data_IF_471777997280
#
_entry.id   IF_471777997280
#
_cell.length_a   1.000
_cell.length_b   1.000
_cell.length_c   1.000
_cell.angle_alpha   90.00
_cell.angle_beta   90.00
_cell.angle_gamma   90.00
#
_symmetry.space_group_name_H-M   'P 1'
#
loop_
_entity.id
_entity.type
_entity.pdbx_description
1 polymer ?
#
# COMPACT_ATOMS: atom_id res chain seq x y z
N UNK A 1 25.58 -6.46 -10.04
CA UNK A 1 25.88 -5.15 -10.83
C UNK A 1 24.41 -4.48 -10.51
N UNK A 2 23.03 -5.13 -10.79
CA UNK A 2 22.20 -4.05 -10.49
C UNK A 2 21.45 -3.48 -9.39
N UNK A 3 21.60 -4.43 -8.47
CA UNK A 3 21.35 -3.82 -7.23
C UNK A 3 22.34 -2.51 -6.22
N UNK A 4 23.60 -3.02 -6.49
CA UNK A 4 24.77 -1.34 -6.41
C UNK A 4 24.14 -0.31 -7.33
N UNK A 5 23.71 -0.46 -8.67
CA UNK A 5 23.03 0.63 -9.56
C UNK A 5 21.88 1.00 -8.51
N UNK A 6 20.84 0.18 -8.30
CA UNK A 6 19.57 0.79 -8.18
C UNK A 6 20.10 1.52 -6.59
N UNK A 7 21.04 0.93 -5.68
CA UNK A 7 21.10 1.87 -4.79
C UNK A 7 21.62 3.03 -4.72
N UNK A 8 22.77 3.25 -5.67
CA UNK A 8 23.38 4.08 -6.17
C UNK A 8 22.51 5.32 -7.15
N UNK A 9 21.36 4.69 -8.08
CA UNK A 9 20.33 5.98 -8.38
C UNK A 9 19.48 6.40 -7.11
N UNK A 10 18.87 5.41 -5.70
CA UNK A 10 18.36 6.19 -4.94
C UNK A 10 19.19 7.09 -4.32
N UNK A 11 20.51 7.07 -3.82
CA UNK A 11 21.24 7.68 -3.67
C UNK A 11 21.73 9.39 -3.92
N UNK A 12 21.06 9.09 -5.38
CA UNK A 12 21.10 10.43 -6.70
C UNK A 12 22.82 10.30 -6.85
N UNK A 13 23.50 9.28 -6.67
CA UNK A 13 24.76 8.93 -6.88
C UNK A 13 25.21 8.33 -8.72
N UNK A 14 24.74 8.91 -9.59
CA UNK A 14 25.03 8.57 -10.91
C UNK A 14 24.98 9.20 -12.06
N UNK A 15 25.34 8.98 -13.07
CA UNK A 15 25.74 9.68 -14.48
C UNK A 15 25.00 9.15 -15.64
N UNK A 16 24.89 9.71 -16.28
CA UNK A 16 24.38 9.29 -17.64
C UNK A 16 25.04 8.42 -18.09
N UNK A 17 26.01 8.17 -18.41
CA UNK A 17 26.88 7.16 -18.91
C UNK A 17 26.71 5.64 -18.38
N UNK A 18 26.76 5.84 -17.15
CA UNK A 18 26.62 4.59 -16.02
C UNK A 18 24.81 3.93 -16.58
N UNK A 19 23.91 5.01 -16.36
CA UNK A 19 22.30 4.66 -16.87
C UNK A 19 22.53 4.16 -18.32
N UNK A 20 23.17 4.78 -19.27
CA UNK A 20 22.75 4.61 -20.48
C UNK A 20 23.56 3.23 -21.18
N UNK A 21 24.50 2.94 -20.04
CA UNK A 21 25.39 1.24 -20.77
C UNK A 21 24.65 -0.03 -19.56
N UNK A 22 23.54 0.64 -18.75
CA UNK A 22 22.45 -0.20 -18.00
C UNK A 22 21.67 -1.40 -18.39
N UNK A 23 21.44 -2.51 -18.15
CA UNK A 23 20.88 -3.30 -19.22
C UNK A 23 19.37 -2.82 -18.75
N UNK A 24 18.50 -1.71 -19.25
CA UNK A 24 17.42 -1.40 -18.96
C UNK A 24 16.13 -2.52 -18.48
N UNK A 25 16.00 -3.67 -19.05
CA UNK A 25 14.66 -4.67 -18.30
C UNK A 25 15.52 -5.00 -17.11
N UNK A 26 16.45 -5.50 -17.18
CA UNK A 26 17.10 -6.19 -15.58
C UNK A 26 17.48 -5.49 -14.61
N UNK A 27 17.30 -4.13 -14.82
CA UNK A 27 17.20 -2.90 -13.58
C UNK A 27 16.27 -2.86 -13.26
N UNK A 28 14.59 -2.38 -14.26
CA UNK A 28 13.56 -2.52 -13.96
C UNK A 28 13.16 -3.44 -12.97
N UNK A 29 13.03 -5.02 -14.23
CA UNK A 29 12.86 -6.09 -13.02
C UNK A 29 13.14 -6.45 -11.67
N UNK A 30 14.17 -5.50 -11.61
CA UNK A 30 14.79 -5.96 -10.10
C UNK A 30 14.52 -4.72 -9.40
N UNK A 31 13.91 -3.32 -9.92
CA UNK A 31 13.19 -2.07 -9.16
C UNK A 31 12.06 -2.23 -8.61
N UNK A 32 11.11 -3.53 -9.85
CA UNK A 32 9.93 -3.92 -9.46
C UNK A 32 10.04 -4.83 -8.38
N UNK A 33 11.06 -5.93 -8.18
CA UNK A 33 10.64 -6.71 -7.31
C UNK A 33 10.90 -6.19 -5.82
N UNK A 34 11.75 -5.23 -6.04
CA UNK A 34 12.38 -4.18 -4.55
C UNK A 34 11.11 -3.21 -4.35
N UNK A 35 9.96 -3.37 -5.27
CA UNK A 35 9.26 -2.03 -4.62
C UNK A 35 9.71 -0.59 -4.85
N UNK A 36 10.55 -0.15 -5.76
CA UNK A 36 11.32 0.69 -6.02
C UNK A 36 11.28 1.79 -7.16
N UNK A 37 10.52 1.12 -7.96
CA UNK A 37 10.53 1.07 -9.65
C UNK A 37 10.19 2.46 -9.87
N UNK A 38 8.87 3.16 -9.13
CA UNK A 38 8.23 4.25 -9.57
C UNK A 38 9.39 5.54 -8.74
N UNK A 39 10.01 5.09 -7.20
CA UNK A 39 10.84 6.32 -7.13
C UNK A 39 12.55 5.84 -7.65
N UNK A 40 12.45 5.18 -8.49
CA UNK A 40 13.85 5.11 -9.25
C UNK A 40 13.61 6.20 -10.27
N UNK A 41 11.98 6.13 -10.94
CA UNK A 41 11.60 7.25 -11.93
C UNK A 41 12.03 8.40 -11.15
N UNK A 42 11.60 8.76 -10.28
CA UNK A 42 11.53 9.94 -10.45
C UNK A 42 12.99 10.34 -9.85
N UNK A 43 13.62 9.62 -9.37
CA UNK A 43 15.09 9.90 -8.79
C UNK A 43 16.22 10.43 -10.23
N UNK A 44 15.75 9.35 -11.23
CA UNK A 44 16.48 9.70 -12.65
C UNK A 44 16.07 10.15 -13.24
N UNK A 45 14.40 10.96 -13.45
CA UNK A 45 13.80 12.48 -14.13
C UNK A 45 14.49 13.48 -13.45
N UNK A 46 14.69 13.68 -11.85
CA UNK A 46 15.05 14.52 -11.22
C UNK A 46 16.30 15.06 -11.94
N UNK A 47 17.50 13.96 -12.04
CA UNK A 47 18.23 14.25 -12.68
C UNK A 47 19.27 14.27 -14.24
N UNK A 48 18.43 13.32 -15.25
CA UNK A 48 18.86 12.86 -16.22
C UNK A 48 17.56 13.24 -17.28
N UNK A 49 18.11 13.62 -18.02
CA UNK A 49 17.44 13.99 -19.74
C UNK A 49 17.19 12.01 -19.57
N UNK A 50 16.51 11.66 -19.35
CA UNK A 50 16.47 9.88 -19.25
C UNK A 50 15.66 9.24 -20.68
N UNK A 51 14.60 10.17 -21.30
CA UNK A 51 14.51 10.23 -22.73
C UNK A 51 14.84 10.02 -23.70
N UNK A 52 16.07 11.05 -23.40
CA UNK A 52 17.13 11.23 -23.87
C UNK A 52 18.58 10.19 -23.66
N UNK A 53 18.71 9.81 -22.73
CA UNK A 53 20.08 9.26 -22.22
C UNK A 53 19.83 7.36 -22.22
N UNK A 54 18.26 7.27 -21.97
CA UNK A 54 18.12 5.33 -21.69
C UNK A 54 16.75 5.56 -21.92
N UNK A 55 15.92 5.73 -23.37
CA UNK A 55 14.79 5.69 -23.72
C UNK A 55 14.20 4.61 -23.27
N UNK A 56 14.58 3.13 -23.96
CA UNK A 56 14.39 1.79 -23.13
C UNK A 56 14.31 1.69 -21.38
N UNK A 57 14.92 2.33 -20.88
CA UNK A 57 14.73 2.61 -19.71
C UNK A 57 13.12 3.46 -18.67
N UNK A 58 13.77 4.75 -19.42
CA UNK A 58 12.01 5.51 -19.47
C UNK A 58 10.98 4.93 -19.87
N UNK A 59 10.65 4.51 -20.70
CA UNK A 59 9.58 3.70 -21.41
C UNK A 59 8.78 2.59 -20.13
N UNK A 60 9.71 1.82 -19.92
CA UNK A 60 9.57 0.38 -19.36
C UNK A 60 9.53 1.22 -17.76
N UNK A 61 9.97 2.26 -17.10
CA UNK A 61 9.45 2.71 -15.92
C UNK A 61 8.05 3.71 -15.97
N UNK A 62 8.26 4.36 -17.18
CA UNK A 62 6.72 4.78 -17.19
C UNK A 62 5.82 3.95 -17.00
N UNK A 63 5.75 2.65 -17.57
CA UNK A 63 4.91 1.82 -17.81
C UNK A 63 4.64 0.66 -16.49
N UNK A 64 5.63 1.38 -15.48
CA UNK A 64 5.65 0.68 -14.30
C UNK A 64 4.70 1.81 -13.34
N UNK A 65 5.49 2.90 -13.58
CA UNK A 65 4.38 4.55 -12.95
C UNK A 65 2.90 4.25 -13.28
N UNK A 66 2.40 3.98 -14.65
CA UNK A 66 0.93 3.61 -15.25
C UNK A 66 0.47 2.59 -14.06
N UNK A 67 1.22 1.19 -13.98
CA UNK A 67 0.88 0.42 -13.36
C UNK A 67 0.37 0.61 -11.95
N UNK A 68 1.36 1.48 -11.05
CA UNK A 68 1.03 1.76 -10.08
C UNK A 68 0.04 2.74 -9.75
N UNK A 69 -0.02 3.68 -10.55
CA UNK A 69 -1.37 4.83 -10.63
C UNK A 69 -2.57 3.93 -10.38
N UNK A 70 -2.81 3.06 -11.65
CA UNK A 70 -3.80 2.07 -11.58
C UNK A 70 -4.41 1.36 -10.54
N UNK A 71 -3.19 1.03 -9.88
CA UNK A 71 -3.67 0.01 -8.65
C UNK A 71 -3.66 0.92 -7.52
N UNK A 72 -3.14 2.27 -7.63
CA UNK A 72 -3.60 3.07 -6.12
C UNK A 72 -5.22 3.51 -6.70
N UNK A 73 -5.65 3.38 -8.12
CA UNK A 73 -7.07 4.11 -8.08
C UNK A 73 -8.11 2.96 -8.24
N UNK A 74 -7.55 1.81 -7.94
CA UNK A 74 -8.64 0.79 -7.62
C UNK A 74 -8.48 0.13 -6.52
N UNK A 75 -7.42 0.14 -5.27
CA UNK A 75 -7.41 0.18 -3.94
C UNK A 75 -8.33 1.39 -3.49
N UNK A 76 -8.45 2.79 -4.06
CA UNK A 76 -9.12 4.00 -3.34
C UNK A 76 -10.56 3.48 -3.52
N UNK A 77 -11.13 3.02 -4.97
CA UNK A 77 -12.45 2.74 -5.80
C UNK A 77 -13.18 1.05 -4.14
N UNK A 78 -12.25 0.37 -4.05
CA UNK A 78 -11.97 -0.34 -3.14
C UNK A 78 -12.74 -0.22 -2.09
N UNK A 79 -11.93 0.97 -1.20
CA UNK A 79 -12.01 1.39 0.27
C UNK A 79 -12.98 2.35 0.13
N UNK A 80 -13.94 2.88 -0.98
CA UNK A 80 -14.96 3.57 -1.22
C UNK A 80 -15.97 2.62 -1.20
N UNK A 81 -16.24 1.62 -1.67
CA UNK A 81 -17.26 0.59 -2.13
C UNK A 81 -17.46 -0.06 -0.21
N UNK A 82 -15.70 -0.05 0.22
CA UNK A 82 -16.01 -0.99 1.69
C UNK A 82 -16.84 0.24 2.51
N UNK A 83 -16.57 1.73 2.31
CA UNK A 83 -17.41 2.16 3.03
C UNK A 83 -18.76 1.90 3.46
N UNK A 84 -19.57 1.84 2.32
CA UNK A 84 -21.09 0.63 2.48
C UNK A 84 -21.36 -0.14 2.85
N UNK A 85 -20.35 -0.97 2.34
CA UNK A 85 -20.49 -2.81 2.89
C UNK A 85 -19.51 -3.05 4.51
N UNK A 86 -19.13 -2.16 5.39
CA UNK A 86 -18.75 -2.50 6.48
C UNK A 86 -19.14 -2.03 7.65
N UNK A 87 -20.52 -2.20 8.06
CA UNK A 87 -21.64 -2.15 9.35
C UNK A 87 -20.39 -1.90 10.79
N UNK A 88 -19.41 -1.67 10.44
CA UNK A 88 -17.86 -2.17 11.39
C UNK A 88 -17.36 -0.56 11.47
N UNK A 89 -16.77 -0.36 12.48
CA UNK A 89 -15.76 0.55 12.62
C UNK A 89 -14.15 -0.07 12.27
N UNK A 90 -13.41 0.46 11.18
CA UNK A 90 -12.64 0.05 10.57
C UNK A 90 -11.45 0.56 10.46
N UNK A 91 -10.53 0.48 10.01
CA UNK A 91 -9.25 1.31 10.15
C UNK A 91 -8.44 0.85 9.04
N UNK A 92 -8.30 1.46 7.74
CA UNK A 92 -7.25 1.40 7.06
C UNK A 92 -5.99 1.58 7.42
N UNK A 93 -4.77 0.58 7.70
CA UNK A 93 -3.80 0.70 8.05
C UNK A 93 -2.77 0.39 6.79
N UNK A 94 -1.82 1.35 7.19
CA UNK A 94 -0.20 0.64 6.14
C UNK A 94 -0.55 1.03 4.71
N UNK A 95 0.33 0.23 3.74
CA UNK A 95 0.10 0.59 1.95
C UNK A 95 -0.20 1.74 1.63
N UNK A 96 -1.81 1.98 0.74
CA UNK A 96 -1.90 3.08 0.41
C UNK A 96 -2.67 3.96 1.39
N UNK A 97 -2.57 4.01 2.24
CA UNK A 97 -3.27 4.38 4.00
C UNK A 97 -2.38 5.47 3.87
N UNK A 98 -0.35 4.43 4.34
CA UNK A 98 0.67 5.89 4.38
C UNK A 98 1.48 6.82 2.95
N UNK A 99 1.04 5.80 1.96
CA UNK A 99 1.21 6.30 0.74
C UNK A 99 0.40 7.73 0.50
N UNK A 100 -0.54 7.87 0.88
CA UNK A 100 -1.17 9.30 0.66
C UNK A 100 -0.83 10.00 2.10
N UNK A 101 -0.09 9.32 2.93
CA UNK A 101 -0.20 10.37 3.87
C UNK A 101 1.15 11.36 4.21
N UNK A 102 2.10 10.06 3.57
CA UNK A 102 3.68 10.34 3.74
C UNK A 102 4.53 10.81 2.23
N UNK A 103 3.91 10.38 1.27
CA UNK A 103 4.61 10.62 -0.39
C UNK A 103 3.54 11.08 -1.32
N UNK A 104 4.42 12.44 -1.94
CA UNK A 104 3.68 13.23 -2.79
C UNK A 104 2.92 12.91 -3.85
N UNK A 105 3.39 11.56 -4.74
CA UNK A 105 2.65 10.56 -5.46
C UNK A 105 2.60 9.35 -5.21
N UNK A 106 1.32 8.97 -4.34
CA UNK A 106 1.03 8.04 -3.82
C UNK A 106 1.54 6.39 -4.66
N UNK A 107 1.66 6.66 -6.07
CA UNK A 107 2.02 5.73 -6.04
C UNK A 107 3.64 4.95 -6.27
N UNK A 108 4.19 5.85 -5.59
CA UNK A 108 5.90 5.56 -5.20
C UNK A 108 6.02 4.60 -3.75
N UNK A 109 4.78 4.75 -3.17
CA UNK A 109 4.49 3.30 -1.90
C UNK A 109 3.20 2.61 -2.72
N UNK A 110 3.55 1.57 -3.58
CA UNK A 110 2.58 1.11 -4.14
C UNK A 110 2.43 -0.48 -2.95
N UNK A 111 1.14 -0.24 -2.18
CA UNK A 111 1.27 -1.64 -1.40
C UNK A 111 0.72 -2.41 -2.43
N UNK A 112 1.17 -3.66 -1.95
CA UNK A 112 0.35 -5.21 -2.79
C UNK A 112 -1.26 -5.04 -2.31
N UNK A 113 -1.32 -4.75 -0.92
CA UNK A 113 -2.66 -5.13 -0.96
C UNK A 113 -3.21 -4.21 0.12
N UNK A 114 -4.60 -4.16 0.62
CA UNK A 114 -5.28 -3.33 1.51
C UNK A 114 -5.22 -3.82 2.73
N UNK A 115 -4.66 -3.42 4.01
CA UNK A 115 -4.65 -3.72 5.39
C UNK A 115 -5.66 -2.97 6.03
N UNK A 116 -6.94 -3.42 6.58
CA UNK A 116 -8.18 -3.38 7.62
C UNK A 116 -7.99 -3.95 8.74
N UNK A 117 -7.95 -3.17 9.76
CA UNK A 117 -8.08 -3.44 11.29
C UNK A 117 -9.24 -2.93 11.25
N UNK A 118 -9.84 -4.62 12.43
CA UNK A 118 -10.87 -4.17 13.28
C UNK A 118 -11.39 -4.57 14.48
N UNK A 119 -11.66 -4.08 15.40
CA UNK A 119 -12.30 -4.81 16.67
C UNK A 119 -12.02 -6.33 17.06
N UNK A 120 -11.40 -6.84 17.93
CA UNK A 120 -11.83 -8.36 17.52
C UNK A 120 -12.52 -8.97 18.20
N UNK A 121 -14.11 -7.82 18.82
CA UNK A 121 -14.99 -8.21 18.70
C UNK A 121 -15.77 -8.13 17.26
N UNK A 122 -15.60 -7.42 17.07
CA UNK A 122 -16.26 -7.10 15.44
C UNK A 122 -15.63 -8.19 14.55
N UNK A 123 -14.87 -8.94 14.57
CA UNK A 123 -14.05 -9.81 13.48
C UNK A 123 -15.38 -10.54 12.96
N UNK A 124 -16.51 -11.30 13.25
CA UNK A 124 -16.97 -12.10 12.29
C UNK A 124 -17.97 -11.12 11.31
N UNK A 125 -18.57 -10.03 12.05
CA UNK A 125 -19.35 -8.90 11.51
C UNK A 125 -18.74 -8.88 10.21
N UNK A 126 -17.31 -8.36 10.21
CA UNK A 126 -16.12 -7.96 9.07
C UNK A 126 -16.18 -8.80 8.07
N UNK A 127 -15.98 -10.00 8.58
CA UNK A 127 -15.73 -11.39 7.93
C UNK A 127 -17.03 -11.99 6.68
N UNK A 128 -17.79 -11.10 7.70
CA UNK A 128 -19.78 -12.01 6.88
C UNK A 128 -20.21 -10.82 6.45
N UNK A 129 -19.13 -9.39 6.18
CA UNK A 129 -19.74 -7.93 5.59
C UNK A 129 -18.52 -8.23 3.89
N UNK A 130 -17.35 -8.30 4.16
CA UNK A 130 -16.98 -8.53 2.95
C UNK A 130 -17.18 -10.00 2.21
N UNK A 131 -17.97 -10.88 2.96
CA UNK A 131 -18.43 -12.19 1.96
C UNK A 131 -19.59 -11.24 1.19
N UNK A 132 -20.35 -10.94 2.47
CA UNK A 132 -21.54 -10.44 1.35
C UNK A 132 -21.43 -9.17 0.38
N UNK A 133 -19.96 -8.51 0.50
CA UNK A 133 -19.84 -7.51 -0.50
C UNK A 133 -18.78 -8.40 -1.86
N UNK A 134 -18.57 -9.90 -1.68
CA UNK A 134 -18.47 -10.14 -3.20
C UNK A 134 -16.64 -10.88 -2.88
N UNK A 135 -16.24 -10.56 -1.54
CA UNK A 135 -14.82 -10.64 -1.62
C UNK A 135 -14.64 -12.46 -1.45
N UNK A 136 -13.59 -12.69 -1.41
CA UNK A 136 -13.50 -14.47 -1.02
C UNK A 136 -12.09 -14.54 -0.34
N UNK A 137 -12.23 -15.29 0.68
CA UNK A 137 -10.96 -15.56 1.77
C UNK A 137 -10.38 -16.52 1.46
N UNK A 138 -8.58 -16.23 1.49
CA UNK A 138 -8.13 -17.61 1.47
C UNK A 138 -7.75 -17.65 2.96
N UNK A 139 -7.58 -18.98 3.49
CA UNK A 139 -6.97 -19.34 4.75
C UNK A 139 -5.76 -20.08 4.69
N UNK A 140 -5.18 -19.16 5.40
CA UNK A 140 -3.36 -19.72 5.77
C UNK A 140 -3.47 -19.57 7.26
N UNK A 141 -3.33 -20.99 7.47
CA UNK A 141 -3.09 -21.64 8.88
C UNK A 141 -2.02 -20.68 9.67
N UNK A 142 -1.14 -20.25 9.01
CA UNK A 142 0.33 -19.60 9.76
C UNK A 142 -0.36 -18.05 10.52
N UNK A 143 -1.40 -17.57 9.65
CA UNK A 143 -1.85 -16.18 9.88
C UNK A 143 -3.16 -16.08 10.52
N UNK A 144 -4.19 -17.12 10.25
CA UNK A 144 -5.37 -17.59 10.74
C UNK A 144 -5.45 -16.77 12.01
N UNK A 145 -4.82 -16.78 12.97
CA UNK A 145 -4.83 -15.97 14.28
C UNK A 145 -5.16 -14.33 14.53
N UNK A 146 -4.82 -13.40 13.60
CA UNK A 146 -4.70 -12.12 13.47
C UNK A 146 -5.20 -11.75 12.74
N UNK A 147 -5.14 -12.38 10.95
CA UNK A 147 -5.87 -11.76 9.85
C UNK A 147 -6.06 -12.90 8.89
N UNK A 148 -7.10 -12.45 7.85
CA UNK A 148 -7.61 -13.19 7.06
C UNK A 148 -7.37 -12.44 5.55
N UNK A 149 -6.35 -13.07 4.31
CA UNK A 149 -6.85 -12.29 3.21
C UNK A 149 -7.43 -12.66 2.42
N UNK A 150 -8.36 -11.95 1.72
CA UNK A 150 -9.51 -11.70 0.59
C UNK A 150 -8.48 -11.25 -0.37
N UNK A 151 -9.36 -12.08 -1.91
CA UNK A 151 -9.46 -11.22 -3.19
C UNK A 151 -11.17 -11.11 -3.70
N UNK A 152 -10.77 -9.97 -4.26
CA UNK A 152 -11.99 -9.47 -4.44
C UNK A 152 -12.21 -7.95 -5.16
N UNK A 153 -13.21 -7.98 -6.11
CA UNK A 153 -13.28 -6.35 -6.53
C UNK A 153 -11.93 -5.78 -7.41
N UNK A 154 -10.90 -6.73 -7.88
CA UNK A 154 -9.50 -6.26 -8.86
C UNK A 154 -8.47 -5.58 -7.76
N UNK A 155 -8.69 -6.49 -6.04
CA UNK A 155 -8.02 -6.16 -5.61
C UNK A 155 -7.80 -6.99 -4.42
N UNK A 156 -6.83 -7.18 -3.33
CA UNK A 156 -6.00 -8.24 -2.76
C UNK A 156 -6.66 -7.32 -1.13
N UNK A 157 -7.24 -8.19 0.11
CA UNK A 157 -7.03 -7.01 0.94
C UNK A 157 -7.08 -8.03 2.33
N UNK A 158 -6.15 -7.73 3.53
CA UNK A 158 -6.05 -8.39 4.76
C UNK A 158 -6.78 -7.78 5.58
N UNK A 159 -7.75 -8.59 6.34
CA UNK A 159 -8.64 -8.25 7.59
C UNK A 159 -7.53 -8.38 8.58
N UNK A 160 -7.48 -7.96 9.58
CA UNK A 160 -6.34 -7.53 10.49
C UNK A 160 -7.74 -7.41 11.75
N UNK A 161 -7.37 -8.57 12.78
CA UNK A 161 -8.10 -8.04 14.17
C UNK A 161 -7.18 -7.96 15.03
N UNK A 162 -5.54 -8.22 14.98
CA UNK A 162 -4.97 -7.91 15.83
C UNK A 162 -3.48 -7.42 15.07
N UNK A 163 -3.05 -6.27 15.38
CA UNK A 163 -1.59 -5.90 14.70
C UNK A 163 -0.75 -6.68 14.72
N UNK A 164 -0.33 -7.76 15.86
CA UNK A 164 0.72 -8.67 15.66
C UNK A 164 0.07 -9.94 16.43
N UNK A 165 0.42 -11.14 15.96
CA UNK A 165 0.34 -12.38 16.59
C UNK A 165 0.28 -12.15 18.77
N UNK A 166 -1.26 -12.67 19.01
CA UNK A 166 -1.38 -12.27 20.48
C UNK A 166 -0.03 -12.42 20.92
N UNK A 167 -0.16 -12.05 22.02
CA UNK A 167 1.76 -12.04 22.73
C UNK A 167 2.86 -11.44 22.63
N UNK A 168 2.45 -11.12 21.49
CA UNK A 168 3.96 -10.81 21.11
C UNK A 168 4.47 -8.95 21.61
N UNK A 169 2.96 -8.32 21.32
CA UNK A 169 2.99 -6.85 22.47
C UNK A 169 2.46 -7.09 24.03
N UNK A 170 2.89 -6.27 24.77
CA UNK A 170 2.73 -6.25 25.96
C UNK A 170 1.62 -5.33 26.46
N UNK A 171 0.95 -4.72 24.97
CA UNK A 171 -0.18 -3.50 24.97
C UNK A 171 -0.85 -4.44 23.68
N UNK A 172 -2.23 -4.10 24.06
CA UNK A 172 -2.79 -4.07 23.00
C UNK A 172 -2.57 -2.77 21.97
N UNK A 173 -1.68 -2.94 21.06
CA UNK A 173 -1.53 -1.97 19.88
C UNK A 173 -3.21 -2.08 19.18
N UNK A 174 -3.43 -2.69 18.66
CA UNK A 174 -4.84 -2.90 17.59
C UNK A 174 -5.84 -1.72 18.26
N UNK A 175 -6.30 -2.01 19.53
CA UNK A 175 -7.05 -1.52 21.00
C UNK A 175 -6.71 0.29 20.28
N UNK A 176 -5.78 0.83 20.60
CA UNK A 176 -4.86 1.46 21.15
C UNK A 176 -4.74 2.12 19.36
N UNK A 177 -4.70 1.76 18.90
CA UNK A 177 -4.65 2.40 16.80
C UNK A 177 -6.22 2.65 16.83
N UNK A 178 -6.91 1.64 17.19
CA UNK A 178 -8.63 1.64 16.90
C UNK A 178 -9.11 3.33 17.44
N UNK A 179 -8.33 3.50 18.70
CA UNK A 179 -9.38 4.58 19.57
C UNK A 179 -8.67 5.97 19.18
N UNK A 180 -7.45 5.86 18.28
CA UNK A 180 -6.71 7.49 18.10
C UNK A 180 -6.48 7.33 16.77
N UNK A 181 -6.84 6.05 15.65
CA UNK A 181 -6.69 6.46 14.15
C UNK A 181 -8.02 6.97 13.88
N UNK A 182 -7.92 7.52 12.44
CA UNK A 182 -9.28 7.96 11.58
C UNK A 182 -10.05 6.75 11.38
N UNK A 183 -11.14 6.70 12.25
CA UNK A 183 -11.71 5.41 11.53
C UNK A 183 -12.68 5.29 10.16
N UNK A 184 -12.63 4.76 9.60
CA UNK A 184 -13.63 4.52 8.33
C UNK A 184 -14.92 4.38 9.00
N UNK A 185 -15.90 4.77 8.60
CA UNK A 185 -17.26 4.81 8.77
C UNK A 185 -17.72 4.86 9.84
N UNK A 186 -17.12 5.86 10.67
CA UNK A 186 -17.73 6.47 12.57
C UNK A 186 -17.82 7.88 11.72
N UNK A 187 -19.56 8.11 11.88
CA UNK A 187 -19.04 10.02 11.26
C UNK A 187 -18.83 10.50 12.72
N UNK A 188 -17.76 11.70 11.97
CA UNK A 188 -17.28 12.09 13.00
C UNK A 188 -17.67 12.70 14.23
N UNK A 189 -17.67 12.33 15.28
CA UNK A 189 -18.84 12.60 16.43
C UNK A 189 -18.04 14.29 16.39
N UNK A 190 -19.20 15.81 16.36
CA UNK A 190 -18.48 16.66 16.00
C UNK A 190 -17.73 16.98 17.80
N UNK A 191 -16.92 17.91 17.54
CA UNK A 191 -16.18 17.98 18.82
C UNK A 191 -16.58 18.69 19.59
N UNK A 192 -16.78 18.01 21.07
CA UNK A 192 -17.79 18.53 22.14
C UNK A 192 -17.09 19.58 22.75
N UNK A 193 -15.80 20.04 22.41
CA UNK A 193 -15.39 21.28 22.77
C UNK A 193 -15.58 22.92 21.66
N UNK A 194 -16.98 22.66 20.73
CA UNK A 194 -16.84 23.74 19.92
C UNK A 194 -18.63 24.46 21.07
N UNK A 195 -18.41 24.37 22.06
CA UNK A 195 -19.25 25.51 22.55
C UNK A 195 -18.17 26.53 23.56
N UNK A 196 -18.13 27.95 22.75
CA UNK A 196 -18.27 28.78 23.58
C UNK A 196 -18.02 30.13 22.12
#
# INVERSE_FOLDING_TARGET
MNRQLAIDVLRGSISADIIAAAEPRALVDFALRQGVAVLMRRELRARLDLETVAPVLASLLADAHARSLKRVMRQEEAIEGLRDALSVPYLVWRGLHLAKLLYEDPSERVGADIDLLVAPADRKRAIDALRAAGYSSSTNAATASHELSYTGNGVQLDLHWHMTRPQRARINLGAWLLTRGVLCNVTPVPDATATA
#
